data_IF_171149199322
#
_entry.id   IF_171149199322
#
_cell.length_a   1.000
_cell.length_b   1.000
_cell.length_c   1.000
_cell.angle_alpha   90.00
_cell.angle_beta   90.00
_cell.angle_gamma   90.00
#
_symmetry.space_group_name_H-M   'P 1'
#
loop_
_entity.id
_entity.type
_entity.pdbx_description
1 polymer ?
#
# COMPACT_ATOMS: atom_id res chain seq x y z
N UNK A 1 -7.04 -13.35 -19.46
CA UNK A 1 -6.71 -13.11 -18.18
C UNK A 1 -7.20 -12.15 -17.29
N UNK A 2 -7.90 -13.31 -16.59
CA UNK A 2 -8.73 -12.45 -15.37
C UNK A 2 -8.27 -11.04 -14.47
N UNK A 3 -8.79 -10.62 -14.31
CA UNK A 3 -8.58 -9.09 -13.89
C UNK A 3 -8.02 -9.41 -12.64
N UNK A 4 -7.08 -9.08 -11.85
CA UNK A 4 -6.34 -9.18 -10.56
C UNK A 4 -7.30 -8.68 -9.14
N UNK A 5 -7.91 -7.93 -9.40
CA UNK A 5 -9.01 -7.42 -8.22
C UNK A 5 -10.06 -9.05 -8.46
N UNK A 6 -10.50 -9.25 -9.55
CA UNK A 6 -11.32 -10.02 -9.15
C UNK A 6 -10.59 -11.64 -9.02
N UNK A 7 -9.65 -11.78 -8.88
CA UNK A 7 -9.21 -12.51 -8.32
C UNK A 7 -8.99 -12.90 -6.36
N UNK A 8 -8.32 -11.61 -5.95
CA UNK A 8 -8.48 -11.28 -4.74
C UNK A 8 -9.74 -11.48 -3.98
N UNK A 9 -10.65 -10.63 -4.69
CA UNK A 9 -11.91 -11.00 -4.17
C UNK A 9 -12.41 -12.56 -4.17
N UNK A 10 -11.90 -13.52 -5.16
CA UNK A 10 -11.78 -14.87 -5.28
C UNK A 10 -11.44 -15.36 -3.89
N UNK A 11 -10.00 -14.87 -4.09
CA UNK A 11 -9.33 -15.15 -2.37
C UNK A 11 -9.83 -14.69 -0.91
N UNK A 12 -10.69 -13.51 -1.10
CA UNK A 12 -11.17 -13.26 0.12
C UNK A 12 -12.64 -14.01 0.38
N UNK A 13 -13.49 -14.25 -0.56
CA UNK A 13 -14.36 -15.23 -0.39
C UNK A 13 -13.86 -16.53 -0.33
N UNK A 14 -13.43 -17.03 -0.57
CA UNK A 14 -13.33 -18.69 -0.43
C UNK A 14 -11.77 -19.03 0.70
N UNK A 15 -11.15 -17.71 1.20
CA UNK A 15 -10.35 -17.87 2.61
C UNK A 15 -10.86 -18.02 3.77
N UNK A 16 -10.63 -19.60 4.10
CA UNK A 16 -11.03 -19.89 5.02
C UNK A 16 -10.32 -19.83 7.16
N UNK A 17 -9.29 -19.08 6.42
CA UNK A 17 -8.47 -18.44 7.84
C UNK A 17 -8.83 -17.19 8.50
N UNK A 18 -8.86 -17.17 10.00
CA UNK A 18 -9.83 -15.64 10.79
C UNK A 18 -8.97 -14.72 10.58
N UNK A 19 -8.15 -14.65 10.19
CA UNK A 19 -7.79 -13.19 9.45
C UNK A 19 -8.31 -12.56 8.31
N UNK A 20 -8.59 -13.33 7.14
CA UNK A 20 -9.70 -13.30 6.48
C UNK A 20 -10.68 -12.95 6.12
N UNK A 21 -11.17 -14.34 7.14
CA UNK A 21 -13.08 -13.89 7.69
C UNK A 21 -12.64 -12.61 7.80
N UNK A 22 -12.26 -11.94 9.20
CA UNK A 22 -11.85 -10.45 9.75
C UNK A 22 -12.08 -9.83 9.23
N UNK A 23 -11.16 -9.40 7.95
CA UNK A 23 -11.00 -8.53 6.62
C UNK A 23 -11.98 -8.55 5.63
N UNK A 24 -12.87 -9.77 5.36
CA UNK A 24 -13.27 -9.66 4.30
C UNK A 24 -14.07 -8.62 3.87
N UNK A 25 -15.10 -8.30 4.32
CA UNK A 25 -16.34 -7.48 4.25
C UNK A 25 -15.63 -6.06 3.77
N UNK A 26 -14.81 -5.62 4.93
CA UNK A 26 -14.11 -4.04 4.59
C UNK A 26 -13.26 -4.35 3.12
N UNK A 27 -12.89 -4.92 2.65
CA UNK A 27 -12.44 -5.08 1.45
C UNK A 27 -13.04 -5.59 0.36
N UNK A 28 -13.94 -6.62 0.82
CA UNK A 28 -15.29 -6.47 -0.65
C UNK A 28 -15.56 -5.50 -1.04
N UNK A 29 -16.06 -4.40 0.10
CA UNK A 29 -17.31 -3.20 -0.01
C UNK A 29 -16.29 -2.36 -1.22
N UNK A 30 -15.24 -2.31 -1.45
CA UNK A 30 -14.67 -1.70 -2.40
C UNK A 30 -14.81 -1.77 -3.79
N UNK A 31 -14.74 -0.72 -4.53
CA UNK A 31 -14.88 -1.17 -5.86
C UNK A 31 -13.63 -1.69 -6.78
N UNK A 32 -12.87 -1.14 -6.39
CA UNK A 32 -11.32 -1.02 -7.42
C UNK A 32 -10.10 -2.00 -6.52
N UNK A 33 -9.05 -2.07 -6.83
CA UNK A 33 -8.02 -2.91 -6.17
C UNK A 33 -7.82 -1.41 -6.03
N UNK A 34 -7.15 -0.47 -6.46
CA UNK A 34 -6.50 1.10 -5.67
C UNK A 34 -7.12 1.50 -4.62
N UNK A 35 -8.38 1.29 -4.92
CA UNK A 35 -9.45 1.71 -3.11
C UNK A 35 -9.08 1.22 -2.22
N UNK A 36 -9.29 -0.50 -2.25
CA UNK A 36 -8.89 -1.47 -1.53
C UNK A 36 -7.50 -0.55 -0.56
N UNK A 37 -6.49 -1.11 -1.47
CA UNK A 37 -4.84 -0.85 -0.97
C UNK A 37 -5.22 0.85 -0.27
N UNK A 38 -5.34 1.49 -0.89
CA UNK A 38 -5.07 2.72 -0.66
C UNK A 38 -5.88 2.60 0.52
N UNK A 39 -7.35 2.24 0.83
CA UNK A 39 -7.77 2.19 1.99
C UNK A 39 -7.44 1.80 3.47
N UNK A 40 -6.66 0.33 3.03
CA UNK A 40 -5.97 -0.11 3.75
C UNK A 40 -4.50 0.36 4.52
N UNK A 41 -4.10 1.10 3.17
CA UNK A 41 -2.70 1.93 3.41
C UNK A 41 -2.90 3.27 4.76
N UNK A 42 -3.91 3.75 4.05
CA UNK A 42 -4.32 5.20 5.01
C UNK A 42 -5.09 4.58 6.49
N UNK A 43 -5.73 3.55 6.37
CA UNK A 43 -6.06 3.02 7.92
C UNK A 43 -4.61 2.42 8.69
N UNK A 44 -3.83 1.63 8.19
CA UNK A 44 -2.64 1.46 8.92
C UNK A 44 -1.52 2.78 9.13
N UNK A 45 -1.52 3.55 8.29
CA UNK A 45 -0.62 5.20 8.32
C UNK A 45 -1.56 5.82 9.72
N UNK A 46 -2.68 5.57 10.06
CA UNK A 46 -3.53 6.43 11.27
C UNK A 46 -2.63 6.33 12.24
N UNK A 47 -2.90 7.59 12.87
CA UNK A 47 -2.60 8.01 14.55
C UNK A 47 -3.64 8.58 15.32
N UNK A 48 -3.47 8.73 16.74
CA UNK A 48 -4.70 9.74 16.73
C UNK A 48 -4.97 10.77 17.21
N UNK A 49 -3.73 11.63 16.24
CA UNK A 49 -3.85 13.04 16.10
C UNK A 49 -4.03 13.07 14.36
N UNK A 50 -3.75 12.28 13.68
CA UNK A 50 -3.52 12.38 12.18
C UNK A 50 -4.68 10.94 12.21
N UNK A 51 -5.69 11.39 11.74
CA UNK A 51 -6.62 10.33 11.77
C UNK A 51 -7.29 10.13 10.48
N UNK A 52 -7.95 8.54 10.39
CA UNK A 52 -7.82 8.21 9.18
C UNK A 52 -8.50 9.23 8.06
N UNK A 53 -9.75 9.65 7.95
CA UNK A 53 -10.56 10.57 7.58
C UNK A 53 -9.77 11.63 7.42
N UNK A 54 -8.56 12.31 8.07
CA UNK A 54 -7.09 13.62 7.23
C UNK A 54 -6.99 12.48 6.29
N UNK A 55 -6.16 11.83 6.63
CA UNK A 55 -5.65 11.02 5.36
C UNK A 55 -6.21 10.73 4.14
N UNK A 56 -7.37 10.32 4.29
CA UNK A 56 -8.25 10.18 2.74
C UNK A 56 -8.72 11.46 2.37
N UNK A 57 -8.80 12.36 2.91
CA UNK A 57 -8.82 13.60 2.34
C UNK A 57 -7.66 14.13 1.90
N UNK A 58 -6.37 14.10 2.25
CA UNK A 58 -5.01 14.48 2.23
C UNK A 58 -4.70 13.37 0.76
N UNK A 59 -5.16 12.33 0.55
CA UNK A 59 -4.88 11.51 -0.28
C UNK A 59 -5.53 11.64 -1.76
N UNK A 60 -7.40 12.02 -1.75
CA UNK A 60 -8.04 12.67 -2.25
C UNK A 60 -7.74 14.01 -3.06
N UNK A 61 -6.93 14.47 -2.21
CA UNK A 61 -6.47 15.75 -2.98
C UNK A 61 -5.27 15.89 -3.82
N UNK A 62 -4.59 14.93 -3.73
CA UNK A 62 -3.08 14.31 -4.48
C UNK A 62 -3.51 14.01 -5.73
N UNK A 63 -2.59 13.77 -6.31
CA UNK A 63 -1.99 13.55 -7.85
C UNK A 63 -2.58 11.85 -7.96
N UNK A 64 -3.68 11.79 -8.49
CA UNK A 64 -4.16 10.11 -8.47
C UNK A 64 -3.43 9.07 -8.99
N UNK A 65 -2.37 9.38 -9.58
CA UNK A 65 -1.18 9.01 -10.36
C UNK A 65 -0.25 8.21 -9.57
N UNK A 66 -0.47 8.43 -8.03
CA UNK A 66 0.35 7.51 -7.23
C UNK A 66 -0.27 6.05 -6.98
N UNK A 67 -1.37 5.35 -7.63
CA UNK A 67 -2.28 4.63 -7.59
C UNK A 67 -2.14 3.76 -8.63
N UNK A 68 -1.84 4.32 -9.61
CA UNK A 68 -1.25 3.73 -11.04
C UNK A 68 -0.34 2.50 -10.65
N UNK A 69 0.51 2.34 -10.27
CA UNK A 69 1.42 1.23 -9.53
C UNK A 69 1.31 -0.01 -9.10
N UNK A 70 -0.08 0.11 -8.61
CA UNK A 70 -0.48 -1.15 -7.54
C UNK A 70 -0.32 -2.47 -8.03
N UNK A 71 -1.14 -2.29 -9.31
CA UNK A 71 -1.35 -3.66 -9.61
C UNK A 71 0.36 -4.26 -9.97
N UNK A 72 1.11 -3.48 -10.54
CA UNK A 72 2.19 -3.59 -11.37
C UNK A 72 3.18 -4.33 -10.29
N UNK A 73 3.25 -3.28 -8.85
CA UNK A 73 3.98 -3.73 -7.50
C UNK A 73 2.93 -5.10 -7.31
N UNK A 74 1.88 -5.33 -7.26
CA UNK A 74 1.58 -6.42 -6.40
C UNK A 74 1.53 -7.76 -7.18
N UNK A 75 1.87 -7.52 -8.56
CA UNK A 75 2.21 -8.51 -9.21
C UNK A 75 3.72 -9.18 -9.28
N UNK A 76 4.26 -7.92 -9.17
CA UNK A 76 5.86 -8.12 -8.83
C UNK A 76 6.56 -8.69 -7.87
N UNK A 77 5.41 -8.50 -6.38
CA UNK A 77 6.23 -9.14 -5.17
C UNK A 77 5.51 -10.68 -5.04
N UNK A 78 4.18 -11.05 -5.99
CA UNK A 78 3.44 -12.10 -5.86
C UNK A 78 4.54 -13.17 -6.78
N UNK A 79 5.15 -12.60 -8.00
CA UNK A 79 5.43 -13.41 -9.38
C UNK A 79 7.47 -13.22 -8.28
N UNK A 80 7.67 -12.96 -7.56
CA UNK A 80 9.49 -13.05 -7.16
C UNK A 80 9.38 -13.64 -5.76
N UNK A 81 8.44 -13.34 -4.97
CA UNK A 81 8.68 -13.68 -3.67
C UNK A 81 8.43 -15.40 -3.27
N UNK A 82 8.82 -16.53 -3.15
CA UNK A 82 8.74 -17.59 -2.82
C UNK A 82 8.38 -17.92 -1.64
N UNK A 83 7.92 -17.03 -0.68
CA UNK A 83 7.22 -17.66 0.37
C UNK A 83 5.74 -16.60 0.61
N UNK A 84 5.30 -15.98 -0.18
CA UNK A 84 4.25 -15.68 -0.56
C UNK A 84 3.18 -16.57 -1.69
N UNK A 85 2.07 -16.43 -1.09
CA UNK A 85 1.45 -18.12 -1.61
C UNK A 85 -0.04 -17.59 -2.39
N UNK A 86 -0.27 -16.16 -2.09
CA UNK A 86 -1.50 -15.63 -2.24
C UNK A 86 -0.79 -13.93 -3.37
N UNK A 87 -2.14 -12.96 -3.60
CA UNK A 87 -1.90 -11.84 -3.88
C UNK A 87 -2.48 -11.48 -2.32
N UNK A 88 -3.72 -11.95 -1.98
CA UNK A 88 -4.08 -11.42 -0.26
C UNK A 88 -3.02 -11.35 0.94
N UNK A 89 -1.82 -12.39 0.75
CA UNK A 89 -0.85 -12.40 1.52
C UNK A 89 -0.07 -11.19 0.79
N UNK A 90 0.51 -10.65 0.00
CA UNK A 90 1.11 -9.81 -0.02
C UNK A 90 0.13 -8.35 0.51
N UNK A 91 -0.93 -8.79 -0.19
CA UNK A 91 -1.93 -7.01 0.96
C UNK A 91 -1.94 -6.92 1.98
N UNK A 92 -1.84 -8.01 2.77
CA UNK A 92 -1.93 -7.86 4.18
C UNK A 92 -0.64 -8.00 4.84
N UNK A 93 0.31 -8.21 4.31
CA UNK A 93 1.85 -8.91 5.24
C UNK A 93 2.94 -8.29 4.42
N UNK A 94 3.09 -8.06 3.14
CA UNK A 94 4.07 -7.26 2.70
C UNK A 94 4.37 -6.02 2.76
N UNK A 95 4.87 -5.76 4.11
CA UNK A 95 5.82 -4.21 4.75
C UNK A 95 6.60 -3.58 3.22
N UNK A 96 6.98 -4.43 2.42
CA UNK A 96 7.74 -3.79 1.46
C UNK A 96 6.80 -3.01 0.49
N UNK A 97 5.72 -3.69 0.49
CA UNK A 97 4.84 -3.45 -0.74
C UNK A 97 3.88 -2.35 -0.35
N UNK A 98 3.83 -2.36 0.81
CA UNK A 98 2.56 -1.22 1.59
C UNK A 98 3.86 0.53 1.72
N UNK A 99 5.01 -0.01 2.11
CA UNK A 99 6.34 0.90 1.99
C UNK A 99 6.28 1.48 0.89
N UNK A 100 6.42 1.09 -0.11
CA UNK A 100 6.64 1.08 -1.47
C UNK A 100 5.32 2.76 -1.85
N UNK A 101 3.95 1.61 -1.26
CA UNK A 101 2.79 2.18 -2.10
C UNK A 101 2.33 3.65 -0.77
N UNK A 102 2.71 3.67 -0.07
CA UNK A 102 3.14 4.95 0.64
C UNK A 102 4.17 6.06 0.40
N UNK A 103 5.36 5.82 -0.23
CA UNK A 103 6.02 6.38 -0.79
C UNK A 103 5.91 6.85 -1.76
N UNK A 104 4.79 6.08 -2.65
CA UNK A 104 3.83 6.88 -4.18
C UNK A 104 3.10 7.91 -3.73
N UNK A 105 2.29 7.76 -2.89
CA UNK A 105 1.60 8.88 -2.16
C UNK A 105 2.13 10.10 -1.65
N UNK A 106 3.64 9.65 -0.84
CA UNK A 106 4.59 10.78 -0.48
C UNK A 106 5.33 11.55 -1.73
N UNK A 107 5.47 10.81 -2.89
CA UNK A 107 6.05 11.37 -3.92
C UNK A 107 5.16 11.95 -4.32
N UNK A 108 4.34 11.82 -4.87
CA UNK A 108 3.01 13.03 -5.24
C UNK A 108 2.58 14.28 -4.46
N UNK A 109 2.68 13.94 -3.14
CA UNK A 109 2.92 15.22 -2.16
C UNK A 109 3.96 15.82 -2.17
N UNK A 110 5.44 15.52 -2.34
CA UNK A 110 6.01 16.28 -2.19
C UNK A 110 6.29 16.93 -3.34
N UNK A 111 5.75 16.37 -4.49
CA UNK A 111 5.81 17.25 -6.04
C UNK A 111 4.78 18.34 -5.99
N UNK A 112 4.23 18.63 -5.30
CA UNK A 112 2.79 19.28 -5.20
C UNK A 112 3.25 20.30 -4.36
N UNK A 113 4.47 20.33 -3.58
CA UNK A 113 4.60 21.49 -2.21
C UNK A 113 4.22 20.93 -1.18
N UNK A 114 3.66 19.77 -0.99
CA UNK A 114 2.95 19.38 0.56
C UNK A 114 3.79 19.03 1.41
N UNK A 115 5.07 19.81 1.38
CA UNK A 115 6.51 18.66 1.97
C UNK A 115 6.16 18.07 3.27
N UNK A 116 5.78 18.77 4.64
CA UNK A 116 5.30 18.37 5.65
C UNK A 116 4.61 16.87 5.68
N UNK A 117 3.51 16.88 4.65
CA UNK A 117 2.92 15.92 4.81
C UNK A 117 3.33 14.83 4.59
N UNK A 118 4.53 14.87 3.09
CA UNK A 118 5.11 13.64 1.97
C UNK A 118 6.10 13.33 3.74
N UNK A 119 6.86 14.01 3.96
CA UNK A 119 8.04 13.82 5.31
C UNK A 119 7.23 12.77 6.28
N UNK A 120 5.64 13.71 6.79
CA UNK A 120 5.22 12.85 7.56
C UNK A 120 5.01 11.45 7.38
N UNK A 121 4.66 11.13 6.03
CA UNK A 121 4.02 9.76 5.83
C UNK A 121 5.34 9.10 5.28
N UNK A 122 6.56 9.89 5.25
CA UNK A 122 7.47 8.95 5.06
C UNK A 122 8.29 8.62 6.46
N UNK A 123 8.58 9.38 7.49
CA UNK A 123 8.64 8.74 8.93
C UNK A 123 7.29 8.27 9.27
N UNK A 124 6.58 7.88 9.09
CA UNK A 124 5.53 7.10 9.54
C UNK A 124 5.76 5.90 9.11
N UNK A 125 6.15 5.70 7.76
CA UNK A 125 6.38 4.22 7.01
C UNK A 125 7.87 3.83 7.64
N UNK A 126 8.62 4.57 8.09
CA UNK A 126 10.11 4.65 8.38
C UNK A 126 9.46 3.55 10.27
N UNK A 127 8.63 3.95 10.94
CA UNK A 127 8.14 3.54 12.32
C UNK A 127 7.34 2.46 12.16
N UNK A 128 6.41 2.31 11.01
CA UNK A 128 5.81 1.00 10.86
C UNK A 128 6.66 -0.40 10.47
N UNK A 129 7.46 0.07 9.65
CA UNK A 129 7.88 -1.12 8.44
C UNK A 129 9.68 -0.89 8.62
N UNK A 130 10.32 -0.09 9.39
CA UNK A 130 11.52 0.18 8.86
C UNK A 130 12.25 0.09 7.75
N UNK A 131 11.47 0.73 6.75
CA UNK A 131 11.98 1.40 5.37
C UNK A 131 11.53 2.77 5.58
N UNK A 132 12.61 3.39 5.16
CA UNK A 132 12.83 4.72 4.92
C UNK A 132 13.54 4.94 3.19
N UNK A 133 11.91 5.63 2.58
CA UNK A 133 11.98 6.29 0.86
C UNK A 133 11.93 7.72 0.91
N UNK A 134 13.24 8.13 1.13
CA UNK A 134 12.70 9.65 0.72
C UNK A 134 11.75 10.31 -0.70
N UNK A 135 11.02 11.02 0.08
CA UNK A 135 9.74 11.53 -1.18
C UNK A 135 10.49 11.93 -2.12
N UNK A 136 11.73 12.76 -2.21
CA UNK A 136 11.95 13.25 -3.19
C UNK A 136 12.54 12.06 -5.04
N UNK A 137 12.54 10.82 -3.77
CA UNK A 137 13.44 9.79 -4.63
C UNK A 137 12.42 9.16 -6.02
N UNK A 138 13.18 9.34 -6.98
CA UNK A 138 12.02 8.86 -8.17
C UNK A 138 12.24 7.24 -8.41
N UNK A 139 11.55 6.35 -7.61
CA UNK A 139 11.33 5.27 -7.79
C UNK A 139 10.14 4.49 -9.03
N UNK A 140 10.57 4.12 -9.44
CA UNK A 140 10.06 2.62 -10.58
C UNK A 140 8.77 1.92 -10.56
N UNK A 141 8.19 1.30 -11.54
CA UNK A 141 7.14 0.52 -11.06
C UNK A 141 7.24 -0.95 -10.69
N UNK A 142 6.65 -1.79 -9.86
CA UNK A 142 7.46 -3.41 -9.90
C UNK A 142 8.80 -3.56 -8.98
N UNK A 143 8.96 -2.66 -8.10
CA UNK A 143 9.70 -2.57 -7.20
C UNK A 143 9.52 -3.67 -5.63
N UNK A 144 10.24 -4.67 -6.01
CA UNK A 144 10.20 -5.40 -4.66
C UNK A 144 11.19 -4.83 -3.77
N UNK A 145 10.83 -4.88 -2.42
CA UNK A 145 11.99 -4.85 -1.11
C UNK A 145 11.63 -6.19 -0.22
N UNK A 146 11.77 -6.94 -0.25
CA UNK A 146 11.76 -8.36 0.59
C UNK A 146 12.99 -8.12 2.18
N UNK A 147 11.36 -8.20 2.68
CA UNK A 147 11.97 -8.78 4.49
C UNK A 147 11.69 -6.89 5.33
N UNK A 148 12.88 -6.16 4.09
CA UNK A 148 12.69 -4.85 3.73
C UNK A 148 13.42 -3.76 5.20
N UNK A 149 13.67 -4.58 6.42
CA UNK A 149 14.04 -3.66 7.67
C UNK A 149 15.38 -3.36 7.34
N UNK A 150 15.43 -1.81 8.04
CA UNK A 150 16.94 -1.20 7.48
C UNK A 150 16.90 -0.67 6.63
N UNK A 151 15.85 -0.52 5.00
CA UNK A 151 16.56 -0.23 3.83
C UNK A 151 15.97 1.26 3.85
N UNK A 152 16.65 1.96 3.41
CA UNK A 152 16.70 3.44 3.06
C UNK A 152 17.58 3.72 1.36
N UNK A 153 16.58 4.74 0.85
CA UNK A 153 16.66 5.47 -0.54
C UNK A 153 16.17 6.73 -0.62
#
# INVERSE_FOLDING_TARGET
MHDLWTNIQKELREGKDSFVIQVRDAWLNKPTLEEAVADHLLRTLAQADITEDFLHRLAGQADPAWTDSFEVDLRAYFDRDFAIQSYLEVLLLSRGFMAVSAHRLAHVLWQSGQRLSAQWINRRVAELWGIDLHPAARIGRGLVIDHGMGTVV
#
